data_IF_717416971358
#
_entry.id   IF_717416971358
#
_cell.length_a   1.000
_cell.length_b   1.000
_cell.length_c   1.000
_cell.angle_alpha   90.00
_cell.angle_beta   90.00
_cell.angle_gamma   90.00
#
_symmetry.space_group_name_H-M   'P 1'
#
loop_
_entity.id
_entity.type
_entity.pdbx_description
1 polymer ?
#
# COMPACT_ATOMS: atom_id res chain seq x y z
N UNK A 1 15.88 -15.60 3.69
CA UNK A 1 15.79 -16.99 3.41
C UNK A 1 17.19 -17.20 2.44
N UNK A 2 17.58 -18.44 2.22
CA UNK A 2 19.01 -18.60 1.33
C UNK A 2 18.73 -19.88 0.95
N UNK A 3 19.15 -20.09 -0.61
CA UNK A 3 18.64 -21.12 -2.15
C UNK A 3 19.28 -22.19 -1.58
N UNK A 4 18.70 -23.19 -1.28
CA UNK A 4 19.88 -24.41 -1.09
C UNK A 4 19.52 -25.44 -2.19
N UNK A 5 19.20 -25.87 -3.40
CA UNK A 5 18.85 -26.55 -4.69
C UNK A 5 18.56 -25.95 -5.95
N UNK A 6 19.25 -25.76 -6.78
CA UNK A 6 18.55 -25.31 -8.01
C UNK A 6 19.16 -25.94 -9.16
N UNK A 7 18.74 -26.29 -10.09
CA UNK A 7 19.28 -27.17 -11.66
C UNK A 7 19.44 -26.16 -12.47
N UNK A 8 18.21 -25.18 -12.21
CA UNK A 8 17.79 -24.44 -13.69
C UNK A 8 17.28 -23.04 -13.20
N UNK A 9 17.86 -22.27 -12.57
CA UNK A 9 17.29 -21.19 -12.31
C UNK A 9 18.05 -20.16 -11.83
N UNK A 10 17.69 -19.12 -12.00
CA UNK A 10 18.38 -16.94 -11.68
C UNK A 10 19.15 -17.25 -10.76
N UNK A 11 18.83 -18.23 -10.11
CA UNK A 11 19.36 -18.04 -8.48
C UNK A 11 20.22 -19.06 -7.76
N UNK A 12 21.16 -18.93 -7.14
CA UNK A 12 22.64 -20.00 -6.84
C UNK A 12 22.62 -20.48 -5.43
N UNK A 13 22.84 -21.25 -4.86
CA UNK A 13 22.75 -21.77 -3.21
C UNK A 13 23.47 -20.93 -2.73
N UNK A 14 23.49 -20.32 -1.61
CA UNK A 14 23.90 -19.31 -0.84
C UNK A 14 23.35 -17.69 -1.26
N UNK A 15 22.73 -17.80 -2.00
CA UNK A 15 21.89 -16.80 -2.29
C UNK A 15 21.04 -15.90 -1.47
N UNK A 16 20.91 -14.75 -0.79
CA UNK A 16 20.14 -13.94 -0.12
C UNK A 16 18.81 -13.62 -0.90
N UNK A 17 17.87 -14.16 -0.16
CA UNK A 17 16.43 -13.82 -0.97
C UNK A 17 15.65 -13.69 0.13
N UNK A 18 14.02 -13.39 -0.72
CA UNK A 18 12.74 -12.83 0.13
C UNK A 18 11.65 -13.19 -0.90
N UNK A 19 11.17 -13.78 -0.36
CA UNK A 19 9.87 -14.24 -1.66
C UNK A 19 8.42 -13.56 -1.09
N UNK A 20 7.79 -13.39 -2.49
CA UNK A 20 5.77 -12.84 -2.05
C UNK A 20 5.20 -14.11 -2.11
N UNK A 21 5.48 -15.35 -2.32
CA UNK A 21 4.83 -16.40 -2.04
C UNK A 21 5.37 -17.35 -1.49
N UNK A 22 4.82 -18.43 -0.84
CA UNK A 22 5.88 -19.95 -0.49
C UNK A 22 4.41 -20.80 -0.93
N UNK A 23 4.56 -21.71 -1.36
CA UNK A 23 4.34 -23.21 -1.84
C UNK A 23 4.24 -23.99 -0.57
N UNK A 24 4.59 -24.43 0.29
CA UNK A 24 4.30 -24.79 1.45
C UNK A 24 4.43 -24.46 3.07
N UNK A 25 4.43 -22.93 2.47
CA UNK A 25 4.11 -22.01 3.50
C UNK A 25 5.63 -21.69 4.49
N UNK A 26 5.59 -20.37 4.91
CA UNK A 26 6.75 -19.78 5.68
C UNK A 26 7.27 -19.68 6.75
N UNK A 27 6.22 -20.19 7.48
CA UNK A 27 5.72 -20.33 9.31
C UNK A 27 7.07 -21.74 9.65
N UNK A 28 7.94 -22.01 8.38
CA UNK A 28 9.03 -23.07 9.28
C UNK A 28 10.16 -22.32 8.62
N UNK A 29 11.37 -23.72 9.43
CA UNK A 29 13.25 -23.75 9.02
C UNK A 29 13.59 -23.83 7.35
N UNK A 30 12.62 -24.52 6.47
CA UNK A 30 12.60 -24.48 4.83
C UNK A 30 11.16 -24.19 4.57
N UNK A 31 11.41 -23.69 3.33
CA UNK A 31 9.77 -23.85 2.71
C UNK A 31 10.18 -23.97 0.92
N UNK A 32 9.57 -24.19 0.25
CA UNK A 32 9.64 -24.56 -1.23
C UNK A 32 8.62 -23.29 -2.06
N UNK A 33 9.37 -22.62 -2.51
CA UNK A 33 8.69 -21.24 -3.14
C UNK A 33 8.94 -21.60 -4.95
N UNK A 34 8.17 -21.03 -5.75
CA UNK A 34 8.34 -21.07 -7.10
C UNK A 34 9.32 -20.20 -7.78
N UNK A 35 9.98 -20.53 -8.16
CA UNK A 35 10.97 -19.39 -8.76
C UNK A 35 10.59 -18.09 -8.92
N UNK A 36 9.66 -17.68 -9.76
CA UNK A 36 8.78 -16.52 -10.04
C UNK A 36 8.46 -15.21 -9.00
N UNK A 37 8.10 -16.21 -7.60
CA UNK A 37 7.81 -15.79 -6.26
C UNK A 37 9.42 -15.24 -5.27
N UNK A 38 10.38 -15.61 -6.33
CA UNK A 38 11.82 -15.60 -5.52
C UNK A 38 12.31 -14.45 -5.87
N UNK A 39 12.97 -13.13 -5.09
CA UNK A 39 13.64 -12.44 -5.11
C UNK A 39 14.87 -12.05 -4.10
N UNK A 40 15.79 -11.62 -5.18
CA UNK A 40 17.32 -11.38 -4.40
C UNK A 40 17.18 -10.70 -3.32
N UNK A 41 17.57 -10.38 -1.81
CA UNK A 41 17.59 -9.32 -1.06
C UNK A 41 18.50 -8.73 -1.04
N UNK A 42 19.09 -7.44 -1.12
CA UNK A 42 20.22 -6.24 -1.22
C UNK A 42 20.81 -6.21 -0.46
N UNK A 43 22.05 -6.35 -0.30
CA UNK A 43 23.37 -6.82 0.96
C UNK A 43 23.03 -5.91 2.49
N UNK A 44 22.31 -4.50 1.53
CA UNK A 44 21.82 -3.66 3.06
C UNK A 44 21.04 -3.64 3.62
N UNK A 45 20.16 -4.85 3.12
CA UNK A 45 18.69 -5.39 4.40
C UNK A 45 19.43 -6.41 4.88
N UNK A 46 18.58 -6.61 6.04
CA UNK A 46 18.88 -7.76 7.15
C UNK A 46 17.78 -8.52 6.62
N UNK A 47 17.47 -10.13 6.94
CA UNK A 47 16.57 -10.58 6.78
C UNK A 47 15.18 -10.62 7.00
N UNK A 48 15.18 -10.20 8.19
CA UNK A 48 13.85 -9.27 8.79
C UNK A 48 13.22 -8.47 8.20
N UNK A 49 13.99 -7.39 7.63
CA UNK A 49 13.89 -6.51 6.82
C UNK A 49 12.84 -7.17 5.66
N UNK A 50 13.93 -7.73 4.99
CA UNK A 50 13.62 -9.05 3.82
C UNK A 50 12.22 -9.40 3.68
N UNK A 51 11.75 -10.08 5.09
CA UNK A 51 10.49 -10.81 5.49
C UNK A 51 9.46 -9.75 5.43
N UNK A 52 9.87 -8.63 5.61
CA UNK A 52 8.71 -7.03 5.36
C UNK A 52 8.42 -6.80 4.18
N UNK A 53 9.26 -7.34 2.85
CA UNK A 53 8.84 -6.58 1.50
C UNK A 53 7.39 -7.30 1.28
N UNK A 54 7.83 -8.66 0.92
CA UNK A 54 7.00 -9.28 -0.07
C UNK A 54 5.70 -8.41 -0.35
N UNK A 55 4.50 -8.77 0.02
CA UNK A 55 2.98 -8.89 0.29
C UNK A 55 2.86 -7.41 0.47
N UNK A 56 3.84 -6.64 1.84
CA UNK A 56 3.28 -5.28 1.98
C UNK A 56 4.03 -4.36 0.96
N UNK A 57 5.08 -4.25 0.42
CA UNK A 57 5.38 -3.48 -0.90
C UNK A 57 4.94 -3.75 -2.11
N UNK A 58 4.72 -5.24 -2.74
CA UNK A 58 3.94 -5.37 -4.02
C UNK A 58 2.72 -5.14 -4.07
N UNK A 59 1.98 -4.86 -3.04
CA UNK A 59 0.60 -4.50 -2.89
C UNK A 59 0.66 -3.09 -2.82
N UNK A 60 1.09 -2.37 -2.45
CA UNK A 60 1.54 -0.97 -2.30
C UNK A 60 1.71 -0.32 -3.58
N UNK A 61 2.62 -1.10 -4.30
CA UNK A 61 3.22 -0.80 -5.31
C UNK A 61 1.80 -1.06 -6.43
N UNK A 62 1.39 -2.00 -6.50
CA UNK A 62 0.63 -2.55 -7.84
C UNK A 62 -1.22 -1.46 -7.23
N UNK A 63 -1.16 -1.15 -6.38
CA UNK A 63 -2.43 0.39 -5.55
C UNK A 63 -1.57 1.53 -6.05
N UNK A 64 -0.52 1.57 -6.32
CA UNK A 64 -0.10 3.19 -6.49
C UNK A 64 0.11 3.05 -7.90
N UNK A 65 0.23 2.19 -8.80
CA UNK A 65 0.99 2.53 -9.98
C UNK A 65 -0.08 1.73 -10.78
N UNK A 66 -0.62 0.76 -10.78
CA UNK A 66 -1.23 0.21 -11.94
C UNK A 66 -2.82 0.32 -11.04
N UNK A 67 -3.25 0.20 -10.07
CA UNK A 67 -4.84 0.34 -10.23
C UNK A 67 -5.19 1.97 -9.67
N UNK A 68 -3.80 3.10 -8.96
CA UNK A 68 -4.60 4.36 -8.82
C UNK A 68 -3.89 4.56 -10.40
N UNK A 69 -2.67 4.82 -10.95
CA UNK A 69 -1.69 5.06 -11.59
C UNK A 69 -1.59 6.53 -11.34
N UNK A 70 -1.18 6.63 -9.86
CA UNK A 70 -0.42 7.94 -9.66
C UNK A 70 0.39 9.05 -10.30
N UNK A 71 -0.09 10.27 -9.98
CA UNK A 71 1.19 11.08 -10.85
C UNK A 71 1.55 12.23 -10.41
N UNK A 72 3.60 12.36 -9.81
CA UNK A 72 3.49 13.57 -9.34
C UNK A 72 2.77 14.52 -8.82
N UNK A 73 3.08 14.98 -7.84
CA UNK A 73 2.57 16.36 -7.47
C UNK A 73 0.96 16.20 -6.66
N UNK A 74 -0.02 14.98 -6.90
CA UNK A 74 -1.12 14.33 -6.67
C UNK A 74 -1.05 14.29 -5.08
N UNK A 75 -2.16 14.47 -4.27
CA UNK A 75 -2.32 14.55 -2.90
C UNK A 75 -3.27 13.05 -2.67
N UNK A 76 -2.13 12.25 -1.99
CA UNK A 76 -2.80 10.97 -1.53
C UNK A 76 -3.11 11.06 0.17
N UNK A 77 -4.47 10.49 0.58
CA UNK A 77 -4.33 9.55 1.65
C UNK A 77 -4.29 8.15 2.10
N UNK A 78 -3.48 8.14 3.18
CA UNK A 78 -3.54 6.28 3.68
C UNK A 78 -3.67 6.17 5.02
N UNK A 79 -4.93 5.50 4.78
CA UNK A 79 -5.79 4.93 5.73
C UNK A 79 -5.04 3.98 6.13
N UNK A 80 -4.41 3.75 7.74
CA UNK A 80 -4.25 2.59 8.43
C UNK A 80 -2.74 2.84 8.01
N UNK A 81 -2.15 3.90 8.26
CA UNK A 81 -0.32 3.75 7.62
C UNK A 81 0.48 2.93 8.20
N UNK A 82 0.17 3.20 9.69
CA UNK A 82 1.32 2.64 10.51
C UNK A 82 1.06 0.42 10.36
N UNK A 83 0.41 0.61 9.48
CA UNK A 83 0.85 -1.07 9.05
C UNK A 83 1.82 -1.47 8.13
N UNK A 84 2.01 -2.94 8.00
CA UNK A 84 3.09 -3.00 6.52
C UNK A 84 2.90 -2.48 5.25
N UNK A 85 1.38 -2.36 4.74
CA UNK A 85 1.44 -1.86 3.09
C UNK A 85 1.37 -0.51 3.55
N UNK A 86 0.64 -0.12 4.76
CA UNK A 86 0.68 1.28 5.04
C UNK A 86 2.14 2.03 4.59
N UNK A 87 2.84 1.73 5.36
CA UNK A 87 4.60 2.32 5.14
C UNK A 87 4.94 1.63 4.53
N UNK A 88 4.79 0.73 3.40
CA UNK A 88 5.79 0.53 2.15
C UNK A 88 4.69 1.91 1.12
N UNK A 89 3.63 1.98 1.62
CA UNK A 89 2.73 3.08 0.64
C UNK A 89 3.21 4.43 0.87
N UNK A 90 3.49 4.94 2.24
CA UNK A 90 4.35 6.08 2.34
C UNK A 90 5.40 6.41 2.38
N UNK A 91 6.25 5.27 1.99
CA UNK A 91 7.99 5.43 1.72
C UNK A 91 7.47 5.66 0.03
N UNK A 92 6.78 4.83 -0.72
CA UNK A 92 6.60 4.79 -2.11
C UNK A 92 6.39 6.06 -2.61
N UNK A 93 4.89 6.26 -2.15
CA UNK A 93 4.17 7.53 -2.74
C UNK A 93 5.01 8.30 -2.17
N UNK A 94 6.00 8.81 -1.69
CA UNK A 94 6.78 10.13 -1.13
C UNK A 94 8.13 10.26 -1.93
N UNK A 95 8.61 8.88 -2.72
CA UNK A 95 9.34 8.83 -3.63
C UNK A 95 9.30 9.30 -5.21
N UNK A 96 7.47 8.59 -5.05
CA UNK A 96 7.01 9.30 -6.38
C UNK A 96 6.58 10.57 -6.26
N UNK A 97 6.72 11.35 -5.89
CA UNK A 97 6.18 12.72 -5.70
C UNK A 97 5.15 12.90 -5.49
N UNK A 98 4.78 12.37 -4.20
CA UNK A 98 2.74 12.96 -4.15
C UNK A 98 3.25 13.43 -2.72
N UNK A 99 1.88 14.22 -2.58
CA UNK A 99 1.79 14.90 -0.96
C UNK A 99 1.16 14.26 -0.14
N UNK A 100 1.65 13.08 0.70
CA UNK A 100 1.11 12.21 1.12
C UNK A 100 0.90 12.90 2.93
N UNK A 101 -0.36 11.96 2.80
CA UNK A 101 -1.41 12.10 4.49
C UNK A 101 -1.42 10.59 4.42
N UNK A 102 -1.61 10.71 6.49
CA UNK A 102 -1.80 9.35 6.59
C UNK A 102 -2.71 9.48 7.70
N UNK A 103 -3.06 8.08 8.04
CA UNK A 103 -3.75 8.09 9.22
C UNK A 103 -3.07 7.23 10.50
N UNK A 104 -3.12 7.29 11.54
CA UNK A 104 -2.54 6.26 12.51
C UNK A 104 -3.46 6.84 13.92
N UNK A 105 -3.48 5.91 14.71
CA UNK A 105 -4.23 5.40 16.06
C UNK A 105 -3.90 6.39 17.48
N UNK A 106 -2.51 6.39 17.33
CA UNK A 106 -1.85 7.00 18.55
C UNK A 106 -0.29 7.79 18.32
N UNK A 107 0.12 8.96 19.08
CA UNK A 107 1.50 9.71 18.67
C UNK A 107 2.10 9.10 18.41
N UNK A 108 2.61 8.07 18.85
CA UNK A 108 3.99 6.89 17.77
C UNK A 108 3.78 6.58 17.10
N UNK A 109 2.47 6.00 16.81
CA UNK A 109 2.14 5.57 15.18
C UNK A 109 2.09 6.82 13.95
N UNK A 110 1.69 8.31 14.73
CA UNK A 110 1.81 9.32 13.82
C UNK A 110 3.38 9.85 13.63
N UNK A 111 3.91 9.50 14.50
CA UNK A 111 5.57 10.16 14.36
C UNK A 111 6.28 8.53 13.41
N UNK A 112 5.48 7.74 13.66
CA UNK A 112 6.19 6.88 12.50
C UNK A 112 6.16 6.72 11.68
N UNK A 113 4.67 6.93 10.96
CA UNK A 113 4.68 7.06 9.56
C UNK A 113 5.15 8.44 9.14
N UNK A 114 4.75 9.48 9.52
CA UNK A 114 6.31 10.94 9.11
C UNK A 114 7.50 10.47 9.06
N UNK A 115 7.96 9.74 10.17
CA UNK A 115 9.36 9.04 9.44
C UNK A 115 9.76 8.51 8.27
N UNK A 116 8.78 7.99 7.75
CA UNK A 116 8.08 6.73 6.71
C UNK A 116 8.05 7.86 5.41
N UNK A 117 7.44 8.97 5.44
CA UNK A 117 6.93 9.92 4.22
C UNK A 117 6.08 10.25 4.00
N UNK A 118 5.07 10.34 4.88
CA UNK A 118 3.89 11.35 5.47
C UNK A 118 4.63 12.79 5.78
N UNK A 119 3.81 13.78 4.87
CA UNK A 119 4.26 15.38 5.66
C UNK A 119 3.03 15.52 6.19
N UNK A 120 2.22 14.85 6.53
CA UNK A 120 0.74 15.05 7.49
C UNK A 120 0.84 13.76 7.95
N UNK A 121 0.31 13.91 9.06
CA UNK A 121 -0.27 12.68 10.32
C UNK A 121 -1.70 12.43 10.86
N UNK A 122 -2.61 12.31 10.37
CA UNK A 122 -3.83 12.61 11.87
C UNK A 122 -4.02 11.44 12.72
N UNK A 123 -4.81 11.62 13.78
CA UNK A 123 -5.30 10.97 14.83
C UNK A 123 -6.60 10.47 14.21
N UNK A 124 -6.61 8.61 13.89
CA UNK A 124 -8.29 8.78 13.19
C UNK A 124 -9.50 8.46 14.35
N UNK A 125 -8.87 8.59 15.39
CA UNK A 125 -9.59 7.88 16.68
C UNK A 125 -10.17 9.22 17.14
N UNK A 126 -9.94 10.86 16.70
CA UNK A 126 -9.70 11.67 17.39
C UNK A 126 -10.94 12.38 16.72
N UNK A 127 -12.22 12.69 16.96
CA UNK A 127 -13.15 13.21 16.24
C UNK A 127 -12.99 14.76 15.60
N UNK A 128 -13.71 14.69 14.18
CA UNK A 128 -13.35 15.27 13.08
C UNK A 128 -11.79 15.30 12.50
N UNK A 129 -11.14 14.20 12.25
CA UNK A 129 -10.30 14.19 12.14
C UNK A 129 -10.37 14.57 10.45
N UNK A 130 -11.31 13.73 10.03
CA UNK A 130 -11.80 13.80 8.58
C UNK A 130 -12.39 15.86 7.67
N UNK A 131 -12.57 16.35 9.09
CA UNK A 131 -12.38 17.58 8.59
C UNK A 131 -10.94 18.79 8.52
N UNK A 132 -10.35 18.12 9.43
CA UNK A 132 -8.76 18.19 9.75
C UNK A 132 -8.26 18.22 7.91
N UNK A 133 -8.44 16.90 7.69
CA UNK A 133 -7.83 16.52 6.26
C UNK A 133 -8.59 17.24 5.31
N UNK A 134 -9.58 17.56 5.18
CA UNK A 134 -10.25 18.85 4.00
C UNK A 134 -9.71 19.90 4.20
N UNK A 135 -9.58 20.79 5.60
CA UNK A 135 -8.69 21.87 5.61
C UNK A 135 -7.00 21.72 5.31
N UNK A 136 -6.73 20.62 5.31
CA UNK A 136 -5.00 20.32 4.87
C UNK A 136 -5.41 20.19 3.39
N UNK A 137 -6.25 20.17 2.72
CA UNK A 137 -6.50 19.90 1.13
C UNK A 137 -7.15 21.39 0.78
N UNK A 138 -7.46 21.98 1.74
CA UNK A 138 -8.37 23.24 1.26
C UNK A 138 -9.68 23.15 1.11
N UNK A 139 -10.22 22.16 1.42
CA UNK A 139 -11.80 21.95 0.95
C UNK A 139 -11.73 21.27 -0.50
N UNK A 140 -10.75 20.93 -1.01
CA UNK A 140 -10.92 20.36 -1.86
C UNK A 140 -10.95 18.53 -2.11
N UNK A 141 -10.66 17.89 -0.93
CA UNK A 141 -10.36 16.95 -0.71
C UNK A 141 -8.74 16.21 -1.58
N UNK A 142 -8.89 14.62 -1.60
CA UNK A 142 -7.30 14.04 -1.58
C UNK A 142 -8.01 13.36 -3.34
N UNK A 143 -6.77 13.06 -3.97
CA UNK A 143 -6.63 13.26 -5.50
C UNK A 143 -6.91 11.21 -5.03
N UNK A 144 -6.14 10.81 -4.42
CA UNK A 144 -6.15 9.20 -4.00
C UNK A 144 -6.24 8.93 -2.64
N UNK A 145 -7.06 7.41 -2.26
CA UNK A 145 -6.92 7.40 -1.01
C UNK A 145 -7.17 6.01 -1.09
N UNK A 146 -6.12 5.61 -0.37
CA UNK A 146 -5.35 3.93 0.06
C UNK A 146 -6.09 3.47 0.89
N UNK A 147 -7.22 2.41 0.94
CA UNK A 147 -7.96 2.14 1.99
C UNK A 147 -7.85 0.67 2.63
N UNK A 148 -7.50 0.66 4.02
CA UNK A 148 -7.24 -0.61 4.73
C UNK A 148 -8.43 -1.01 5.31
N UNK A 149 -9.58 -0.62 5.32
CA UNK A 149 -10.57 -1.29 6.12
C UNK A 149 -11.96 -0.64 5.59
N UNK A 150 -12.22 -0.77 4.70
CA UNK A 150 -13.31 -0.09 3.28
C UNK A 150 -14.90 -0.13 4.25
N UNK A 151 -14.94 -1.21 4.87
CA UNK A 151 -16.17 -1.58 5.59
C UNK A 151 -16.28 -0.77 6.80
N UNK A 152 -15.46 0.42 7.11
CA UNK A 152 -15.42 1.33 8.14
C UNK A 152 -15.32 2.72 7.50
N UNK A 153 -14.72 3.09 6.77
CA UNK A 153 -13.90 4.19 5.89
C UNK A 153 -14.92 4.81 4.96
N UNK A 154 -15.23 3.70 4.24
CA UNK A 154 -15.41 3.84 2.54
C UNK A 154 -16.66 5.54 2.55
N UNK A 155 -17.63 5.04 3.33
CA UNK A 155 -18.60 6.26 2.87
C UNK A 155 -17.86 7.74 3.15
N UNK A 156 -17.33 7.41 4.23
CA UNK A 156 -16.53 8.83 4.45
C UNK A 156 -14.97 9.02 3.32
N UNK A 157 -14.09 8.04 2.89
CA UNK A 157 -13.38 8.02 1.48
C UNK A 157 -14.18 8.88 0.74
N UNK A 158 -15.90 8.26 0.39
CA UNK A 158 -16.27 9.02 -0.77
C UNK A 158 -16.45 10.69 -0.43
N UNK A 159 -16.42 10.63 0.84
CA UNK A 159 -17.19 12.58 1.12
C UNK A 159 -15.37 13.43 0.70
N UNK A 160 -14.45 13.05 1.45
CA UNK A 160 -12.92 13.83 1.28
C UNK A 160 -12.27 13.49 -0.21
N UNK A 161 -12.71 12.30 -0.82
CA UNK A 161 -12.01 12.07 -2.58
C UNK A 161 -12.30 13.32 -3.29
N UNK A 162 -11.28 13.89 -3.95
CA UNK A 162 -11.52 15.07 -4.92
C UNK A 162 -12.61 15.19 -5.84
N UNK A 163 -12.86 15.63 -6.70
CA UNK A 163 -13.20 15.35 -7.84
C UNK A 163 -12.42 14.66 -8.96
N UNK A 164 -13.16 13.55 -9.36
CA UNK A 164 -12.36 12.65 -10.44
C UNK A 164 -11.39 11.81 -9.53
N UNK A 165 -10.61 11.80 -7.88
CA UNK A 165 -10.35 10.71 -7.43
C UNK A 165 -10.69 9.53 -7.34
N UNK A 166 -9.17 9.10 -7.61
CA UNK A 166 -9.43 7.34 -6.81
C UNK A 166 -9.51 7.25 -5.65
N UNK A 167 -10.63 6.15 -4.95
CA UNK A 167 -10.39 5.37 -3.76
C UNK A 167 -9.77 3.84 -4.18
N UNK A 168 -8.81 3.26 -3.57
CA UNK A 168 -8.35 1.81 -3.95
C UNK A 168 -8.47 1.25 -2.33
N UNK A 169 -9.24 0.22 -2.71
CA UNK A 169 -10.02 -0.57 -1.84
C UNK A 169 -8.80 -1.93 -1.79
N UNK A 170 -7.82 -1.65 -0.49
CA UNK A 170 -7.01 -2.80 -0.48
C UNK A 170 -7.15 -4.18 0.79
N UNK A 171 -8.14 -3.59 2.02
CA UNK A 171 -8.35 -4.24 2.56
C UNK A 171 -9.90 -3.78 3.30
N UNK A 172 -10.75 -4.92 3.32
CA UNK A 172 -11.84 -5.13 3.88
C UNK A 172 -12.34 -6.06 5.24
N UNK A 173 -12.74 -5.84 6.42
CA UNK A 173 -13.35 -7.13 7.31
C UNK A 173 -15.11 -7.26 7.16
N UNK A 174 -15.83 -6.66 6.33
CA UNK A 174 -17.11 -6.93 6.27
C UNK A 174 -18.02 -5.60 4.76
N UNK A 175 -19.40 -5.73 5.03
CA UNK A 175 -20.16 -4.97 4.69
C UNK A 175 -20.10 -3.46 4.95
N UNK A 176 -20.67 -2.68 4.07
CA UNK A 176 -20.99 -1.42 4.10
C UNK A 176 -21.85 -0.72 3.32
N UNK A 177 -22.59 0.35 3.82
CA UNK A 177 -23.32 1.45 3.06
C UNK A 177 -23.03 2.72 2.21
N UNK A 178 -22.70 2.97 1.18
CA UNK A 178 -22.27 3.77 0.31
C UNK A 178 -23.41 4.81 -0.14
N UNK A 179 -23.25 5.90 -0.02
CA UNK A 179 -23.92 7.37 -0.74
C UNK A 179 -23.73 7.15 -2.32
N UNK A 180 -24.39 6.86 -2.90
CA UNK A 180 -23.98 6.67 -4.61
C UNK A 180 -24.05 8.18 -5.23
N UNK A 181 -24.76 9.22 -4.67
CA UNK A 181 -24.74 10.26 -5.15
C UNK A 181 -23.21 11.03 -5.05
N UNK A 182 -22.82 10.98 -3.70
CA UNK A 182 -21.36 11.50 -3.31
C UNK A 182 -20.11 11.12 -4.51
N UNK A 183 -20.89 9.78 -4.83
CA UNK A 183 -19.98 9.18 -6.21
C UNK A 183 -20.21 9.50 -7.26
N UNK A 184 -21.56 10.03 -7.53
CA UNK A 184 -21.91 10.88 -8.85
C UNK A 184 -21.14 12.03 -9.19
N UNK A 185 -21.54 12.43 -8.20
CA UNK A 185 -21.40 13.86 -7.72
C UNK A 185 -19.53 14.66 -7.99
N UNK A 186 -18.57 13.67 -7.24
CA UNK A 186 -17.59 13.84 -7.91
C UNK A 186 -16.95 13.06 -8.72
N UNK A 187 -17.55 11.77 -9.70
CA UNK A 187 -17.31 11.41 -10.58
C UNK A 187 -15.95 10.95 -10.02
N UNK A 188 -16.25 9.72 -8.79
CA UNK A 188 -15.12 9.12 -7.97
C UNK A 188 -14.68 8.05 -8.53
N UNK A 189 -13.76 7.19 -8.47
CA UNK A 189 -13.28 5.55 -8.88
C UNK A 189 -13.12 5.14 -7.40
N UNK A 190 -13.98 4.15 -7.36
CA UNK A 190 -13.65 2.87 -6.34
C UNK A 190 -13.33 1.73 -7.58
N UNK A 191 -12.29 1.81 -6.68
CA UNK A 191 -11.25 0.24 -7.30
C UNK A 191 -10.57 -0.70 -6.50
N UNK A 192 -10.97 -2.17 -6.64
CA UNK A 192 -10.08 -3.54 -5.65
C UNK A 192 -8.87 -3.49 -6.04
N UNK A 193 -8.30 -3.79 -5.56
CA UNK A 193 -6.42 -4.35 -5.51
C UNK A 193 -6.65 -5.82 -4.93
N UNK A 194 -5.81 -6.72 -5.46
CA UNK A 194 -5.83 -7.61 -5.29
C UNK A 194 -4.37 -8.53 -5.61
N UNK A 195 -3.42 -8.40 -4.62
CA UNK A 195 -2.01 -8.97 -5.06
C UNK A 195 -1.55 -9.91 -6.45
N UNK A 196 -2.58 -10.71 -5.49
CA UNK A 196 -2.52 -12.25 -6.80
C UNK A 196 -3.21 -12.27 -8.05
N UNK A 197 -3.66 -11.41 -8.36
CA UNK A 197 -4.26 -10.87 -9.83
C UNK A 197 -3.23 -10.28 -10.67
N UNK A 198 -1.84 -9.80 -10.23
CA UNK A 198 -0.98 -9.39 -10.90
C UNK A 198 -0.56 -9.90 -12.07
N UNK A 199 -0.40 -10.08 -13.12
CA UNK A 199 -0.35 -10.56 -14.31
C UNK A 199 1.28 -10.46 -14.31
N UNK A 200 2.15 -11.61 -15.33
CA UNK A 200 3.41 -11.43 -15.61
C UNK A 200 3.94 -10.15 -15.74
N UNK A 201 3.47 -9.37 -16.84
CA UNK A 201 3.74 -8.14 -17.27
C UNK A 201 3.66 -6.70 -16.23
N UNK A 202 2.72 -7.33 -15.10
CA UNK A 202 2.86 -6.51 -14.04
C UNK A 202 3.74 -7.05 -13.14
N UNK A 203 4.20 -7.86 -12.72
CA UNK A 203 4.95 -8.29 -12.44
C UNK A 203 6.83 -8.12 -12.47
N UNK A 204 7.00 -7.59 -14.10
CA UNK A 204 8.24 -7.64 -14.66
C UNK A 204 8.68 -6.07 -14.29
N UNK A 205 10.02 -6.50 -14.45
CA UNK A 205 10.99 -5.06 -13.74
C UNK A 205 10.99 -4.18 -14.31
N UNK A 206 9.96 -3.58 -15.49
CA UNK A 206 10.04 -2.84 -16.97
C UNK A 206 9.20 -1.37 -16.02
N UNK A 207 9.05 -1.10 -14.73
CA UNK A 207 8.92 0.25 -13.74
C UNK A 207 9.77 0.35 -12.60
N UNK A 208 11.22 0.25 -12.65
CA UNK A 208 12.21 0.77 -11.73
C UNK A 208 13.52 1.24 -12.84
#
# INVERSE_FOLDING_TARGET
MTVKSCSVCVFQKGDRVYTTATESGSYAEYTIAAEDCVHKLPDVLDFAQGAAIGIPYFTAFRALVHKARVKAGQTILIHGATGGVGIATCQLARAMGLKVLGTAGTPDGMKLITKNGAHLAFNHREKGYTDKIMAATGGKGVDVIMEMLANVNLNKDVEMVAKRGRIVIIGSRGTIDINGWDIMAKEAIIVGVFIFYATLVQNSDNYV
#
